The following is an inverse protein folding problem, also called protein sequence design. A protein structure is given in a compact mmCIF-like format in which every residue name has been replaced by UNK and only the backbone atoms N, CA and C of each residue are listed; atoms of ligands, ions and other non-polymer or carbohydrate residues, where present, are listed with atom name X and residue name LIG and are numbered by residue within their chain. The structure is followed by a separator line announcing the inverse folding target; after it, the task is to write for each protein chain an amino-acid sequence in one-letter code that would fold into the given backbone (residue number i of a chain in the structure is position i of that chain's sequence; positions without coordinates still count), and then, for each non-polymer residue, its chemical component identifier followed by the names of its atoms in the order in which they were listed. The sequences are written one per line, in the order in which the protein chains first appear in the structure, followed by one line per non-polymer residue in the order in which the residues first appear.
data_IF_931633579616
#
_entry.id   IF_931633579616
#
_cell.length_a   1.000
_cell.length_b   1.000
_cell.length_c   1.000
_cell.angle_alpha   90.00
_cell.angle_beta   90.00
_cell.angle_gamma   90.00
#
_symmetry.space_group_name_H-M   'P 1'
#
loop_
_entity.id
_entity.type
_entity.pdbx_description
1 polymer ?
#
# COMPACT_ATOMS: atom_id res chain seq x y z
N UNK A 1 5.34 -0.18 -2.14
CA UNK A 1 5.07 0.65 -3.28
C UNK A 1 5.63 -0.17 -5.09
N UNK A 2 4.70 -0.17 -5.79
CA UNK A 2 4.76 -0.81 -6.93
C UNK A 2 3.85 0.06 -8.05
N UNK A 3 4.64 0.12 -9.29
CA UNK A 3 3.77 0.68 -10.15
C UNK A 3 4.08 0.37 -11.80
N UNK A 4 3.38 0.54 -12.63
CA UNK A 4 3.84 0.22 -13.92
C UNK A 4 4.24 1.12 -14.25
N UNK A 5 5.59 1.90 -15.20
CA UNK A 5 5.99 2.58 -16.22
C UNK A 5 5.11 3.36 -17.38
N UNK A 6 4.14 2.91 -17.78
CA UNK A 6 3.02 3.15 -18.53
C UNK A 6 2.71 5.02 -18.25
N UNK A 7 2.06 4.80 -17.29
CA UNK A 7 1.53 5.99 -17.09
C UNK A 7 2.03 7.41 -16.96
N UNK A 8 3.74 7.10 -16.94
CA UNK A 8 4.34 7.86 -16.76
C UNK A 8 5.09 8.50 -18.47
N UNK A 9 5.05 7.17 -19.24
CA UNK A 9 4.92 7.19 -20.31
C UNK A 9 4.01 7.80 -21.22
N UNK A 10 2.79 7.66 -20.78
CA UNK A 10 1.61 8.58 -21.40
C UNK A 10 1.58 9.62 -21.27
N UNK A 11 2.25 10.17 -19.51
CA UNK A 11 2.05 11.44 -19.19
C UNK A 11 3.12 12.46 -20.28
N UNK A 12 3.86 11.81 -20.57
CA UNK A 12 5.46 12.36 -20.85
C UNK A 12 5.00 12.54 -22.89
N UNK A 13 4.89 11.65 -22.80
CA UNK A 13 4.51 10.98 -24.61
C UNK A 13 2.99 11.28 -25.15
N UNK A 14 1.55 11.48 -24.88
CA UNK A 14 0.46 11.51 -24.55
C UNK A 14 0.13 9.72 -24.91
N UNK A 15 -1.19 9.94 -25.66
CA UNK A 15 -1.22 8.51 -25.74
C UNK A 15 -1.09 7.74 -26.99
N UNK A 16 -1.10 9.11 -28.21
CA UNK A 16 -1.00 8.54 -29.39
C UNK A 16 -0.23 7.90 -30.21
N UNK A 17 1.61 7.94 -29.52
CA UNK A 17 2.29 6.68 -29.56
C UNK A 17 2.12 5.81 -29.46
N UNK A 18 0.82 4.98 -28.59
CA UNK A 18 0.26 4.05 -27.94
C UNK A 18 -1.13 3.28 -28.43
N UNK A 19 -1.51 4.25 -29.71
CA UNK A 19 -3.06 3.76 -30.22
C UNK A 19 -2.66 2.42 -31.00
N UNK A 20 -3.73 1.83 -30.62
CA UNK A 20 -3.82 0.37 -30.68
C UNK A 20 -3.34 -0.94 -29.84
N UNK A 21 -2.57 -0.14 -28.90
CA UNK A 21 -1.74 -1.32 -28.00
C UNK A 21 -2.45 -1.15 -26.49
N UNK A 22 -2.42 -2.20 -25.81
CA UNK A 22 -2.84 -2.24 -23.91
C UNK A 22 -2.08 -1.78 -23.73
N UNK A 23 -1.67 -0.76 -22.89
CA UNK A 23 -1.02 0.09 -21.58
C UNK A 23 -1.17 -0.20 -20.63
N UNK A 24 -0.92 -1.15 -19.62
CA UNK A 24 -0.61 -1.47 -17.81
C UNK A 24 -0.99 -0.18 -17.69
N UNK A 25 -1.31 0.07 -16.40
CA UNK A 25 -1.83 1.50 -15.16
C UNK A 25 -1.97 0.43 -14.40
N UNK A 26 -1.30 -0.69 -13.81
CA UNK A 26 -1.58 -1.22 -12.87
C UNK A 26 -0.99 -0.48 -11.39
N UNK A 27 -0.98 -0.36 -10.47
CA UNK A 27 -0.25 0.33 -9.43
C UNK A 27 -0.44 -0.70 -8.14
N UNK A 28 0.54 -0.84 -6.83
CA UNK A 28 0.16 -1.38 -5.69
C UNK A 28 0.78 -0.85 -4.46
N UNK A 29 0.17 -0.15 -3.41
CA UNK A 29 0.64 0.05 -2.60
C UNK A 29 0.27 -0.85 -0.79
N UNK A 30 1.24 -0.91 -0.70
CA UNK A 30 1.35 -1.65 0.87
C UNK A 30 2.28 -0.64 2.13
N UNK A 31 1.50 -0.23 2.87
CA UNK A 31 1.56 0.81 3.88
C UNK A 31 1.10 0.86 4.85
N UNK A 32 1.64 0.71 5.99
CA UNK A 32 0.62 1.01 7.62
C UNK A 32 2.05 1.46 8.56
N UNK A 33 0.84 2.71 9.30
CA UNK A 33 1.61 3.57 10.05
C UNK A 33 1.12 2.79 11.69
N UNK A 34 1.92 2.63 12.64
CA UNK A 34 1.36 1.92 13.60
C UNK A 34 2.79 2.23 14.67
N UNK A 35 2.40 2.10 15.56
CA UNK A 35 3.10 2.58 17.21
C UNK A 35 3.68 0.94 17.97
N UNK A 36 4.69 1.00 18.15
CA UNK A 36 5.52 -0.50 18.61
C UNK A 36 5.84 0.04 20.37
N UNK A 37 5.29 -0.42 21.13
CA UNK A 37 5.93 -1.01 22.67
C UNK A 37 6.11 -2.12 22.73
N UNK A 38 7.68 -2.19 23.17
CA UNK A 38 8.25 -3.41 23.34
C UNK A 38 9.53 -3.71 24.65
N UNK A 39 9.15 -5.08 25.25
CA UNK A 39 9.91 -5.00 26.34
C UNK A 39 11.09 -6.36 25.63
N UNK A 40 12.27 -5.88 26.06
CA UNK A 40 12.85 -6.63 26.24
C UNK A 40 14.07 -7.60 26.99
N UNK A 41 14.58 -8.93 26.75
CA UNK A 41 15.29 -9.26 27.29
C UNK A 41 16.92 -9.83 27.01
N UNK A 42 17.92 -9.89 27.36
CA UNK A 42 18.98 -10.17 27.23
C UNK A 42 20.41 -10.91 28.08
N UNK A 43 20.17 -12.11 27.78
CA UNK A 43 21.31 -13.16 28.59
C UNK A 43 23.15 -13.83 27.83
N UNK A 44 23.28 -13.53 28.66
CA UNK A 44 24.88 -13.89 28.39
C UNK A 44 24.92 -15.16 28.87
N UNK A 45 25.40 -16.50 28.28
CA UNK A 45 25.96 -17.53 28.79
C UNK A 45 27.08 -18.08 28.37
N UNK A 46 27.86 -19.16 29.03
CA UNK A 46 29.00 -19.61 28.39
C UNK A 46 30.89 -19.04 28.53
N UNK A 47 30.77 -18.12 29.54
CA UNK A 47 31.31 -17.36 29.68
C UNK A 47 31.21 -16.23 28.96
N UNK A 48 30.69 -15.80 28.33
CA UNK A 48 30.28 -14.38 27.80
C UNK A 48 30.46 -15.11 25.81
N UNK A 49 30.32 -16.01 25.84
CA UNK A 49 30.25 -17.11 24.14
C UNK A 49 28.90 -16.59 23.69
N UNK A 50 27.79 -16.70 24.44
CA UNK A 50 26.57 -17.28 23.81
C UNK A 50 25.89 -16.04 24.29
N UNK A 51 25.23 -15.22 23.73
CA UNK A 51 24.59 -14.02 23.93
C UNK A 51 22.99 -14.64 23.27
N UNK A 52 22.15 -14.24 24.38
CA UNK A 52 20.82 -14.88 23.77
C UNK A 52 19.71 -13.87 23.83
N UNK A 53 18.82 -13.23 23.12
CA UNK A 53 18.01 -11.58 23.51
C UNK A 53 16.61 -12.10 22.93
N UNK A 54 15.45 -11.89 23.61
CA UNK A 54 14.47 -11.93 22.90
C UNK A 54 13.35 -10.74 23.18
N UNK A 55 12.76 -10.18 21.88
CA UNK A 55 11.65 -8.55 22.88
C UNK A 55 10.56 -9.08 22.26
N UNK A 56 9.41 -8.95 23.11
CA UNK A 56 8.18 -8.80 22.85
C UNK A 56 7.51 -7.64 22.93
N UNK A 57 6.33 -7.62 21.51
CA UNK A 57 6.14 -6.23 21.04
C UNK A 57 4.58 -6.37 21.25
N UNK A 58 4.38 -4.92 21.77
CA UNK A 58 2.82 -4.67 21.43
C UNK A 58 2.75 -3.70 20.40
N UNK A 59 1.65 -3.71 19.19
CA UNK A 59 1.86 -2.78 18.30
C UNK A 59 0.09 -2.32 18.45
N UNK A 60 -0.03 -1.19 18.25
CA UNK A 60 -1.08 -0.37 17.87
C UNK A 60 -0.89 0.43 16.38
N UNK A 61 -2.29 -0.09 15.51
CA UNK A 61 -1.86 0.45 14.19
C UNK A 61 -2.64 1.25 14.21
N UNK A 62 -2.24 2.75 13.53
CA UNK A 62 -2.76 3.79 13.11
C UNK A 62 -3.84 3.52 12.09
N UNK A 63 -2.91 3.32 10.87
CA UNK A 63 -3.77 3.35 9.54
C UNK A 63 -2.77 2.29 9.11
N UNK A 64 -3.77 2.02 7.71
CA UNK A 64 -2.77 1.02 6.98
C UNK A 64 -3.81 1.15 5.33
N UNK A 65 -3.16 0.96 4.45
CA UNK A 65 -3.75 0.96 3.18
C UNK A 65 -2.89 -0.64 2.54
N UNK A 66 -3.68 -1.30 1.52
CA UNK A 66 -3.25 -2.62 0.97
C UNK A 66 -3.78 -2.80 -0.69
N UNK A 67 -3.17 -3.05 -1.30
CA UNK A 67 -3.86 -2.96 -2.54
C UNK A 67 -4.15 -4.62 -3.12
N UNK A 68 -4.68 -5.26 -2.63
CA UNK A 68 -4.83 -6.96 -2.86
C UNK A 68 -4.98 -7.23 -4.63
N UNK A 69 -5.66 -5.71 -5.24
CA UNK A 69 -5.48 -6.17 -6.93
C UNK A 69 -5.57 -5.05 -7.33
N UNK A 70 -5.20 -4.64 -8.66
CA UNK A 70 -4.78 -3.85 -9.80
C UNK A 70 -4.20 -4.07 -10.94
N UNK A 71 -5.65 -4.06 -11.82
CA UNK A 71 -5.33 -4.69 -12.96
C UNK A 71 -6.46 -3.32 -13.46
N UNK A 72 -5.37 -2.29 -13.51
CA UNK A 72 -5.99 -1.26 -14.75
C UNK A 72 -5.49 -1.57 -16.54
N UNK A 73 -5.81 -1.22 -17.35
CA UNK A 73 -5.61 -1.56 -18.69
C UNK A 73 -5.86 -0.36 -19.48
N UNK A 74 -4.88 0.47 -20.21
CA UNK A 74 -5.57 1.16 -20.68
C UNK A 74 -5.38 1.40 -22.36
N UNK A 75 -6.47 1.78 -23.41
CA UNK A 75 -6.60 1.35 -24.84
C UNK A 75 -6.59 2.78 -25.01
N UNK A 76 -5.98 3.05 -26.47
CA UNK A 76 -6.32 3.82 -27.50
C UNK A 76 -6.52 3.41 -28.88
N UNK A 77 -8.01 3.59 -29.54
CA UNK A 77 -8.48 3.10 -30.42
C UNK A 77 -7.65 3.53 -31.52
N UNK A 78 -6.66 3.23 -32.43
CA UNK A 78 -6.10 3.38 -33.78
C UNK A 78 -7.24 4.14 -34.75
N UNK A 79 -8.30 4.11 -34.67
CA UNK A 79 -9.34 4.17 -35.99
C UNK A 79 -10.16 5.73 -35.39
N UNK A 80 -10.72 5.52 -34.09
CA UNK A 80 -11.20 6.85 -33.77
C UNK A 80 -10.59 7.57 -32.47
N UNK A 81 -9.57 7.09 -31.82
CA UNK A 81 -9.14 7.51 -30.94
C UNK A 81 -9.69 7.12 -29.89
N UNK A 82 -10.59 6.81 -29.47
CA UNK A 82 -11.35 6.86 -28.12
C UNK A 82 -10.76 5.88 -26.84
N UNK A 83 -10.83 6.51 -25.85
CA UNK A 83 -9.96 6.08 -24.63
C UNK A 83 -10.79 4.89 -24.08
N UNK A 84 -10.21 3.74 -24.14
CA UNK A 84 -10.80 2.63 -23.35
C UNK A 84 -9.93 2.02 -21.99
N UNK A 85 -10.64 2.65 -20.91
CA UNK A 85 -9.89 2.23 -19.77
C UNK A 85 -11.00 0.85 -18.90
N UNK A 86 -9.91 0.09 -18.63
CA UNK A 86 -10.59 -1.10 -18.17
C UNK A 86 -10.03 -1.28 -16.67
N UNK A 87 -10.76 -1.14 -15.35
CA UNK A 87 -10.68 -2.08 -13.76
C UNK A 87 -11.00 -2.70 -13.17
N UNK A 88 -9.78 -3.64 -12.57
CA UNK A 88 -10.65 -4.30 -11.77
C UNK A 88 -9.54 -4.04 -10.33
N UNK A 89 -10.34 -3.37 -9.62
CA UNK A 89 -9.18 -2.92 -8.14
C UNK A 89 -9.90 -3.59 -7.16
N UNK A 90 -9.57 -3.95 -6.08
CA UNK A 90 -9.25 -4.45 -4.74
C UNK A 90 -8.24 -3.62 -3.75
N UNK A 91 -8.68 -2.56 -3.43
CA UNK A 91 -7.74 -1.69 -2.41
C UNK A 91 -8.81 -2.05 -0.69
N UNK A 92 -7.61 -1.97 0.37
CA UNK A 92 -7.99 -2.11 1.34
C UNK A 92 -7.41 -1.25 2.25
N UNK A 93 -8.37 -0.29 3.15
CA UNK A 93 -8.06 0.55 3.89
C UNK A 93 -8.41 -0.12 5.50
N UNK A 94 -7.79 0.80 6.56
CA UNK A 94 -8.50 0.91 7.84
C UNK A 94 -7.26 2.14 8.75
N UNK A 95 -8.31 2.41 9.43
CA UNK A 95 -7.66 3.60 10.42
C UNK A 95 -7.49 5.13 9.90
N UNK A 96 -7.78 5.25 8.73
CA UNK A 96 -7.65 6.30 8.05
C UNK A 96 -8.84 7.50 8.56
N UNK A 97 -9.92 7.38 8.95
CA UNK A 97 -10.80 8.14 8.96
C UNK A 97 -10.82 8.43 10.52
N UNK A 98 -9.82 7.79 11.88
CA UNK A 98 -9.71 8.13 13.08
C UNK A 98 -8.93 8.50 13.53
N UNK A 99 -8.07 9.52 12.38
CA UNK A 99 -6.76 10.59 12.61
C UNK A 99 -7.10 11.82 13.07
N UNK A 100 -8.29 11.73 13.46
CA UNK A 100 -8.34 12.70 14.62
C UNK A 100 -7.39 12.83 15.51
N UNK A 101 -6.74 14.33 15.70
CA UNK A 101 -5.33 14.39 16.16
C UNK A 101 -5.13 14.45 17.87
N UNK A 102 -6.42 14.54 17.98
CA UNK A 102 -6.84 15.20 19.89
C UNK A 102 -6.67 14.06 20.55
N UNK A 103 -6.35 12.58 20.51
CA UNK A 103 -6.69 12.07 21.26
C UNK A 103 -5.66 10.96 21.28
N UNK A 104 -4.41 10.99 22.09
CA UNK A 104 -3.46 10.17 22.14
C UNK A 104 -3.57 8.86 22.83
N UNK A 105 -4.78 8.55 23.31
CA UNK A 105 -5.30 7.36 24.14
C UNK A 105 -5.88 6.70 22.71
N UNK A 106 -6.15 6.84 21.66
CA UNK A 106 -6.43 6.18 20.52
C UNK A 106 -5.28 5.35 19.63
N UNK A 107 -4.15 6.37 19.71
CA UNK A 107 -2.65 6.58 19.03
C UNK A 107 -2.17 4.99 20.11
N UNK A 108 -2.15 5.09 21.65
CA UNK A 108 -1.50 4.25 22.41
C UNK A 108 -2.60 3.02 22.87
N UNK A 109 -3.83 2.92 22.71
CA UNK A 109 -4.54 2.17 22.84
C UNK A 109 -5.70 1.42 21.82
N UNK A 110 -5.69 2.04 20.79
CA UNK A 110 -6.44 1.81 19.01
C UNK A 110 -7.18 0.78 19.37
N UNK A 111 -8.01 0.64 18.89
CA UNK A 111 -8.68 -0.95 18.01
C UNK A 111 -8.64 -1.71 18.10
N UNK A 112 -7.14 -1.50 16.60
CA UNK A 112 -6.39 -1.77 15.75
C UNK A 112 -5.20 -2.11 16.27
N UNK A 113 -5.25 -3.91 17.17
CA UNK A 113 -3.73 -3.90 17.97
C UNK A 113 -3.41 -5.44 17.10
N UNK A 114 -1.95 -5.83 17.98
CA UNK A 114 -0.88 -6.47 17.09
C UNK A 114 0.23 -7.47 18.41
N UNK A 115 0.90 -8.03 17.99
CA UNK A 115 1.84 -8.27 18.76
C UNK A 115 2.68 -8.75 17.96
N UNK A 116 4.16 -8.51 18.39
CA UNK A 116 5.43 -9.23 17.34
C UNK A 116 6.56 -9.75 18.31
N UNK A 117 7.04 -10.61 17.99
CA UNK A 117 8.53 -11.05 18.35
C UNK A 117 9.81 -10.68 17.73
N UNK A 118 10.70 -10.10 18.48
CA UNK A 118 12.01 -10.77 18.03
C UNK A 118 12.79 -11.47 19.01
N UNK A 119 13.56 -12.33 18.42
CA UNK A 119 14.57 -13.36 18.98
C UNK A 119 16.02 -12.80 18.65
N UNK A 120 16.84 -12.91 18.73
CA UNK A 120 18.57 -12.92 18.29
C UNK A 120 19.49 -13.80 18.95
N UNK A 121 20.77 -14.47 18.81
CA UNK A 121 21.42 -14.94 19.19
C UNK A 121 22.89 -14.70 18.63
N UNK A 122 23.88 -14.39 19.51
CA UNK A 122 25.17 -13.92 19.15
C UNK A 122 26.14 -14.79 19.87
N UNK A 123 27.38 -15.91 18.88
CA UNK A 123 27.87 -16.72 19.29
C UNK A 123 29.34 -16.28 18.89
N UNK A 124 30.49 -16.47 20.02
CA UNK A 124 31.77 -15.89 19.87
C UNK A 124 32.08 -17.12 20.15
N UNK A 125 32.60 -17.50 18.37
CA UNK A 125 33.39 -18.84 18.47
C UNK A 125 35.30 -18.44 19.03
N UNK A 126 35.80 -17.53 18.66
CA UNK A 126 36.84 -17.59 18.80
C UNK A 126 37.02 -15.78 19.05
N UNK A 127 38.27 -15.04 19.37
CA UNK A 127 38.53 -13.51 19.93
C UNK A 127 38.75 -13.22 18.19
N UNK A 128 38.38 -14.00 16.84
CA UNK A 128 38.06 -12.58 15.82
C UNK A 128 37.20 -13.75 15.24
N UNK A 129 36.01 -14.11 15.49
CA UNK A 129 34.99 -14.90 14.61
C UNK A 129 33.78 -15.33 15.73
N UNK A 130 32.54 -14.10 15.33
CA UNK A 130 31.51 -14.44 15.75
C UNK A 130 30.31 -14.70 14.69
N UNK A 131 29.60 -15.37 15.32
CA UNK A 131 28.59 -15.72 14.25
C UNK A 131 26.88 -14.77 15.21
N UNK A 132 26.09 -14.34 14.07
CA UNK A 132 24.80 -13.71 14.83
C UNK A 132 23.86 -14.21 13.85
N UNK A 133 22.66 -14.20 14.39
CA UNK A 133 21.68 -14.52 13.44
C UNK A 133 20.35 -13.86 14.62
N UNK A 134 19.60 -13.01 13.42
CA UNK A 134 17.88 -12.96 14.46
C UNK A 134 16.86 -12.97 13.41
N UNK A 135 16.15 -13.05 14.12
CA UNK A 135 14.50 -13.47 13.67
C UNK A 135 13.66 -11.89 14.05
N UNK A 136 13.64 -11.03 13.20
CA UNK A 136 12.75 -9.33 13.71
C UNK A 136 11.14 -9.03 13.75
N UNK A 137 10.55 -8.73 14.04
CA UNK A 137 8.93 -8.28 14.14
C UNK A 137 8.26 -9.30 13.38
N UNK A 138 8.62 -10.70 13.29
CA UNK A 138 7.27 -11.90 13.70
C UNK A 138 6.18 -11.67 14.51
N UNK A 139 5.21 -11.03 13.53
CA UNK A 139 4.14 -10.70 14.13
C UNK A 139 2.85 -10.53 13.23
N UNK A 140 1.70 -9.64 14.15
CA UNK A 140 0.70 -9.00 13.02
C UNK A 140 0.10 -8.39 13.37
N UNK A 141 -0.88 -7.37 12.65
CA UNK A 141 -1.84 -6.30 13.34
C UNK A 141 -2.90 -6.93 12.95
N UNK A 142 -3.88 -6.92 13.57
CA UNK A 142 -5.33 -7.01 13.02
C UNK A 142 -6.41 -5.84 12.89
N UNK A 143 -6.79 -5.51 11.55
CA UNK A 143 -7.19 -4.37 11.41
C UNK A 143 -8.81 -4.19 11.04
N UNK A 144 -9.14 -4.08 12.57
CA UNK A 144 -10.93 -4.22 12.82
C UNK A 144 -11.91 -3.18 12.66
N UNK A 145 -11.13 -2.19 12.75
CA UNK A 145 -11.50 -0.55 12.56
C UNK A 145 -11.82 0.72 11.93
N UNK A 146 -12.37 1.30 11.26
CA UNK A 146 -11.95 1.97 10.14
C UNK A 146 -11.92 1.28 9.05
N UNK A 147 -12.26 0.66 8.99
CA UNK A 147 -12.12 -0.85 7.39
C UNK A 147 -13.09 0.25 6.36
N UNK A 148 -12.53 0.49 5.44
CA UNK A 148 -13.37 0.72 4.31
C UNK A 148 -12.22 0.11 3.00
N UNK A 149 -13.13 -0.74 2.36
CA UNK A 149 -12.86 -1.29 1.46
C UNK A 149 -12.94 -1.29 -0.14
N UNK A 150 -12.67 -0.52 -0.94
CA UNK A 150 -12.79 -0.16 -2.67
C UNK A 150 -13.22 -1.26 -3.28
N UNK A 151 -13.67 -2.06 -4.14
CA UNK A 151 -13.60 -2.57 -4.88
C UNK A 151 -14.17 -2.25 -6.18
N UNK A 152 -14.19 -2.79 -7.36
CA UNK A 152 -14.72 -2.94 -8.74
C UNK A 152 -16.05 -3.52 -8.02
N UNK A 153 -16.94 -2.56 -9.14
CA UNK A 153 -18.20 -3.17 -8.80
C UNK A 153 -18.55 -4.32 -9.78
N UNK A 154 -17.99 -3.87 -11.43
CA UNK A 154 -17.81 -4.77 -12.61
C UNK A 154 -16.07 -5.30 -12.78
N UNK A 155 -15.69 -6.78 -12.16
CA UNK A 155 -14.62 -6.24 -12.53
C UNK A 155 -14.36 -6.62 -14.04
N UNK A 156 -13.10 -5.78 -14.73
CA UNK A 156 -12.38 -5.83 -15.83
C UNK A 156 -14.03 -5.15 -16.48
N UNK A 157 -14.70 -4.48 -16.38
CA UNK A 157 -15.45 -3.24 -16.63
C UNK A 157 -14.88 -2.41 -17.85
N UNK A 158 -15.18 -2.09 -19.00
CA UNK A 158 -14.06 -1.31 -19.66
C UNK A 158 -15.11 0.05 -19.39
N UNK A 159 -14.52 1.50 -19.46
CA UNK A 159 -15.45 2.53 -19.64
C UNK A 159 -14.85 3.07 -21.18
N UNK A 160 -15.34 3.57 -21.57
CA UNK A 160 -14.75 4.38 -23.16
C UNK A 160 -15.34 5.69 -23.05
N UNK A 161 -14.24 6.62 -23.18
CA UNK A 161 -14.43 8.56 -23.74
C UNK A 161 -14.22 8.48 -25.23
N UNK A 162 -15.55 8.45 -25.26
CA UNK A 162 -15.30 9.09 -27.14
C UNK A 162 -14.69 10.81 -27.14
N UNK A 163 -14.32 11.55 -26.56
CA UNK A 163 -13.92 12.59 -26.51
C UNK A 163 -14.95 13.77 -25.91
N UNK A 164 -14.71 15.13 -26.27
CA UNK A 164 -15.78 15.92 -25.73
C UNK A 164 -16.59 16.69 -26.89
N UNK A 165 -17.61 16.78 -27.29
CA UNK A 165 -18.39 17.50 -28.03
C UNK A 165 -18.19 19.30 -27.58
N UNK A 166 -17.44 19.97 -28.38
CA UNK A 166 -17.45 21.07 -28.04
C UNK A 166 -18.25 22.11 -28.83
N UNK A 167 -19.12 21.37 -29.69
CA UNK A 167 -20.19 22.01 -30.06
C UNK A 167 -21.46 22.13 -29.02
N UNK A 168 -21.48 21.25 -28.28
CA UNK A 168 -22.68 20.90 -27.35
C UNK A 168 -22.04 22.46 -25.97
N UNK A 169 -21.11 22.32 -25.79
CA UNK A 169 -20.16 23.10 -24.90
C UNK A 169 -20.37 24.92 -25.08
N UNK A 170 -20.37 25.10 -26.53
CA UNK A 170 -20.35 26.43 -27.07
C UNK A 170 -21.64 26.82 -26.91
N UNK A 171 -23.10 25.83 -27.05
CA UNK A 171 -24.39 26.24 -27.83
C UNK A 171 -25.16 26.43 -25.97
N UNK A 172 -24.41 25.82 -25.39
CA UNK A 172 -24.74 25.88 -23.90
C UNK A 172 -24.61 26.99 -22.79
N UNK A 173 -23.37 27.62 -23.43
CA UNK A 173 -22.67 28.57 -22.92
C UNK A 173 -23.69 29.82 -23.63
N UNK A 174 -24.71 30.17 -24.28
CA UNK A 174 -25.14 31.28 -25.53
C UNK A 174 -26.30 31.63 -24.63
N UNK A 175 -26.42 31.33 -23.84
CA UNK A 175 -27.71 31.41 -22.61
C UNK A 175 -27.43 32.03 -21.26
N UNK A 176 -26.52 32.81 -21.14
CA UNK A 176 -26.40 33.73 -20.47
C UNK A 176 -26.75 35.16 -20.79
N UNK A 177 -27.98 35.62 -21.08
CA UNK A 177 -28.23 36.69 -20.90
C UNK A 177 -29.53 37.61 -19.26
#
# INVERSE_FOLDING_TARGET
FRYDKAPLEILINGNAPYAGENKNLSFGVNSSAYMEYGLGFARSFMNNKLNLGAKVKYLSGIANISTKKSDLTFYTDPSSYDLKVSSDLDLNMSGIDSINSEDIEQLILGPNRGMALDIGATYSYSDKLDFSVSLLDVGFIKWNSGVTNFKSKDPGATYTFTGVDLDNFYNDSADFD
#
